data_IF_169735303533
#
_entry.id   IF_169735303533
#
_cell.length_a   1.000
_cell.length_b   1.000
_cell.length_c   1.000
_cell.angle_alpha   90.00
_cell.angle_beta   90.00
_cell.angle_gamma   90.00
#
_symmetry.space_group_name_H-M   'P 1'
#
loop_
_entity.id
_entity.type
_entity.pdbx_description
1 polymer ?
#
# COMPACT_ATOMS: atom_id res chain seq x y z
N UNK A 1 17.90 -11.59 -2.72
CA UNK A 1 17.66 -11.81 -1.64
C UNK A 1 18.38 -10.75 -0.45
N UNK A 2 17.35 -10.54 0.58
CA UNK A 2 17.48 -9.27 1.41
C UNK A 2 17.44 -9.57 3.00
N UNK A 3 17.64 -10.77 3.30
CA UNK A 3 17.62 -11.36 4.57
C UNK A 3 18.67 -10.90 5.38
N UNK A 4 19.70 -10.72 4.62
CA UNK A 4 21.10 -10.26 5.59
C UNK A 4 21.23 -8.76 5.54
N UNK A 5 20.57 -7.97 4.39
CA UNK A 5 20.40 -6.38 4.44
C UNK A 5 20.46 -5.88 5.46
N UNK A 6 22.38 -4.61 5.86
CA UNK A 6 21.95 -4.32 7.31
C UNK A 6 22.52 -2.92 7.23
N UNK A 7 22.58 -1.68 7.56
CA UNK A 7 23.37 -0.67 7.44
C UNK A 7 22.68 0.64 6.23
N UNK A 8 23.58 0.91 5.08
CA UNK A 8 23.27 1.61 4.39
C UNK A 8 22.56 0.67 3.38
N UNK A 9 22.85 -0.59 3.29
CA UNK A 9 21.57 -1.29 2.18
C UNK A 9 20.36 -1.45 2.80
N UNK A 10 20.22 -1.17 3.86
CA UNK A 10 18.53 -1.46 4.45
C UNK A 10 17.81 -0.21 4.46
N UNK A 11 18.68 0.97 4.62
CA UNK A 11 18.39 2.25 4.05
C UNK A 11 17.93 2.31 2.44
N UNK A 12 18.74 1.77 1.87
CA UNK A 12 18.82 1.65 0.43
C UNK A 12 17.06 1.18 0.22
N UNK A 13 16.91 -0.19 0.45
CA UNK A 13 15.73 -0.97 0.73
C UNK A 13 14.44 -0.46 0.90
N UNK A 14 14.48 0.37 1.99
CA UNK A 14 13.39 1.45 2.40
C UNK A 14 13.18 2.37 1.58
N UNK A 15 13.93 3.04 0.59
CA UNK A 15 13.43 4.39 -0.10
C UNK A 15 12.83 3.46 -1.52
N UNK A 16 13.47 1.83 -1.69
CA UNK A 16 12.80 1.24 -3.20
C UNK A 16 11.23 0.40 -2.68
N UNK A 17 11.13 0.02 -1.41
CA UNK A 17 9.98 -0.78 -1.00
C UNK A 17 9.38 -0.53 0.22
N UNK A 18 8.38 -0.02 0.06
CA UNK A 18 7.35 0.60 0.62
C UNK A 18 6.10 -0.11 1.20
N UNK A 19 5.52 0.22 2.51
CA UNK A 19 4.36 -0.67 2.75
C UNK A 19 2.96 0.06 3.37
N UNK A 20 2.54 -0.39 3.04
CA UNK A 20 0.80 0.50 3.74
C UNK A 20 -0.15 -1.13 4.57
N UNK A 21 -0.22 -0.47 5.58
CA UNK A 21 -0.50 -1.35 6.34
C UNK A 21 -2.40 -1.77 6.82
N UNK A 22 -2.88 -2.64 7.47
CA UNK A 22 -4.11 -2.94 7.13
C UNK A 22 -4.82 -1.41 8.64
N UNK A 23 -3.82 -1.06 9.28
CA UNK A 23 -4.13 -0.08 10.05
C UNK A 23 -3.81 0.43 9.92
N UNK A 24 -4.50 1.93 8.76
CA UNK A 24 -3.86 3.46 8.48
C UNK A 24 -3.54 4.25 9.71
N UNK A 25 -4.91 4.36 10.59
CA UNK A 25 -4.63 5.12 11.80
C UNK A 25 -4.05 4.88 13.02
N UNK A 26 -3.90 3.36 13.17
CA UNK A 26 -2.80 2.96 13.75
C UNK A 26 -0.97 3.23 13.51
N UNK A 27 -1.07 3.41 12.50
CA UNK A 27 0.47 3.43 11.79
C UNK A 27 0.86 4.72 11.59
N UNK A 28 -0.06 5.74 12.37
CA UNK A 28 0.50 7.13 12.25
C UNK A 28 0.42 7.54 13.75
N UNK A 29 1.58 8.28 14.60
CA UNK A 29 1.55 8.92 15.50
C UNK A 29 0.49 9.60 15.47
N UNK A 30 -0.44 9.51 16.66
CA UNK A 30 -1.86 10.24 17.23
C UNK A 30 -1.37 12.00 17.94
N UNK A 31 -0.05 12.17 18.24
CA UNK A 31 0.49 13.33 18.51
C UNK A 31 1.09 14.34 17.77
N UNK A 32 1.10 13.79 15.95
CA UNK A 32 2.01 14.77 15.47
C UNK A 32 0.96 14.64 13.61
N UNK A 33 1.01 16.04 13.20
CA UNK A 33 0.51 16.23 11.99
C UNK A 33 0.54 15.46 10.84
N UNK A 34 -0.45 14.98 10.18
CA UNK A 34 -0.32 14.20 9.11
C UNK A 34 0.90 14.34 8.17
N UNK A 35 1.22 15.75 8.05
CA UNK A 35 2.27 16.69 6.97
C UNK A 35 3.94 16.19 7.42
N UNK A 36 3.21 16.30 8.89
CA UNK A 36 5.12 15.83 10.00
C UNK A 36 5.30 14.63 9.31
N UNK A 37 4.48 13.57 9.64
CA UNK A 37 4.68 12.15 9.38
C UNK A 37 5.10 11.86 7.90
N UNK A 38 4.41 12.21 6.90
CA UNK A 38 4.66 12.46 5.23
C UNK A 38 5.91 12.85 5.27
N UNK A 39 6.30 14.49 5.92
CA UNK A 39 7.56 15.00 5.60
C UNK A 39 9.11 14.33 6.52
N UNK A 40 8.65 13.50 7.79
CA UNK A 40 9.73 12.81 8.36
C UNK A 40 9.97 11.74 7.48
N UNK A 41 9.54 11.18 6.38
CA UNK A 41 9.61 9.99 5.50
C UNK A 41 10.82 10.50 4.97
N UNK A 42 10.50 11.36 4.03
CA UNK A 42 11.05 12.28 2.83
C UNK A 42 12.62 12.66 3.44
N UNK A 43 12.53 13.21 4.49
CA UNK A 43 13.52 13.92 4.91
C UNK A 43 14.59 12.77 5.26
N UNK A 44 13.99 11.68 5.87
CA UNK A 44 15.05 10.85 6.40
C UNK A 44 15.45 9.79 5.67
N UNK A 45 14.98 9.58 4.36
CA UNK A 45 15.03 8.60 3.27
C UNK A 45 15.49 9.43 2.10
N UNK A 46 15.23 10.60 1.53
CA UNK A 46 15.62 11.54 -0.03
C UNK A 46 16.42 12.86 0.74
N UNK A 47 15.68 13.80 0.87
CA UNK A 47 16.20 14.87 0.97
C UNK A 47 16.01 15.86 2.35
N UNK A 48 16.86 16.24 3.14
CA UNK A 48 16.85 17.41 4.56
C UNK A 48 16.33 18.22 3.96
N UNK A 49 16.13 19.10 3.11
CA UNK A 49 15.49 20.30 2.48
C UNK A 49 14.11 20.26 2.81
N UNK A 50 14.04 20.94 4.10
CA UNK A 50 12.86 21.41 4.25
C UNK A 50 11.68 21.77 3.50
N UNK A 51 12.06 22.97 2.98
CA UNK A 51 11.46 23.53 2.07
C UNK A 51 10.74 22.99 0.55
N UNK A 52 11.78 21.78 -0.01
CA UNK A 52 11.52 20.77 -0.92
C UNK A 52 10.70 19.59 -0.47
N UNK A 53 11.02 19.54 0.87
CA UNK A 53 9.69 18.08 1.93
C UNK A 53 8.74 18.69 1.67
N UNK A 54 8.05 19.98 2.26
CA UNK A 54 6.82 20.60 2.47
C UNK A 54 6.40 20.73 0.96
N UNK A 55 6.72 21.47 -0.30
CA UNK A 55 5.86 21.15 -1.38
C UNK A 55 6.01 20.10 -2.00
N UNK A 56 6.74 18.84 -1.69
CA UNK A 56 6.37 17.58 -1.76
C UNK A 56 5.46 16.48 -0.99
N UNK A 57 5.40 17.40 0.23
CA UNK A 57 3.73 16.99 0.96
C UNK A 57 3.18 16.89 0.60
N UNK A 58 2.79 18.72 0.17
CA UNK A 58 1.75 19.17 -0.61
C UNK A 58 1.02 17.95 -2.19
N UNK A 59 2.32 17.95 -3.12
CA UNK A 59 1.99 17.48 -4.00
C UNK A 59 1.55 15.86 -3.75
N UNK A 60 2.19 15.03 -2.39
CA UNK A 60 1.69 13.59 -2.44
C UNK A 60 0.00 13.74 -1.81
N UNK A 61 -0.02 14.65 -1.09
CA UNK A 61 -2.00 15.11 -0.84
C UNK A 61 -2.32 14.99 -2.13
N UNK A 62 -2.26 16.02 -2.54
CA UNK A 62 -3.08 16.21 -3.92
C UNK A 62 -2.97 14.91 -4.85
N UNK A 63 -2.23 14.21 -5.25
CA UNK A 63 -2.23 12.58 -5.80
C UNK A 63 -2.96 12.08 -5.41
N UNK A 64 -3.13 11.57 -3.80
CA UNK A 64 -4.39 10.65 -3.28
C UNK A 64 -5.48 11.36 -3.11
N UNK A 65 -5.41 12.96 -3.59
CA UNK A 65 -6.98 13.32 -3.70
C UNK A 65 -7.57 13.63 -2.24
N UNK A 66 -6.34 14.21 -1.44
CA UNK A 66 -6.56 14.84 -0.08
C UNK A 66 -6.26 16.49 -0.57
N UNK A 67 -7.21 17.59 0.40
CA UNK A 67 -6.60 18.49 0.37
C UNK A 67 -5.25 18.95 0.82
N UNK A 68 -4.67 19.92 0.65
CA UNK A 68 -3.32 20.82 1.06
C UNK A 68 -3.27 20.90 2.46
N UNK A 69 -4.59 21.36 3.24
CA UNK A 69 -5.42 21.64 4.49
C UNK A 69 -4.68 20.29 5.32
N UNK A 70 -4.90 18.93 4.46
CA UNK A 70 -4.55 17.85 5.53
C UNK A 70 -3.23 18.16 6.09
N UNK A 71 -2.30 18.34 5.40
CA UNK A 71 -1.30 18.54 6.06
C UNK A 71 -1.08 18.84 7.76
N UNK A 72 -2.03 20.04 7.99
CA UNK A 72 -2.03 20.02 9.65
C UNK A 72 -3.02 19.55 10.44
N UNK A 73 -3.89 18.41 9.85
CA UNK A 73 -4.98 17.72 10.39
C UNK A 73 -3.95 16.68 10.89
N UNK A 74 -4.62 16.14 12.57
CA UNK A 74 -4.34 14.93 12.79
C UNK A 74 -4.89 13.88 12.93
N UNK A 75 -4.26 12.65 13.00
CA UNK A 75 -4.80 11.03 12.44
C UNK A 75 -6.47 10.97 13.11
N UNK A 76 -6.49 11.88 14.25
CA UNK A 76 -7.99 11.62 14.90
C UNK A 76 -9.05 12.47 14.55
N UNK A 77 -8.48 13.19 13.55
CA UNK A 77 -9.74 14.12 12.59
C UNK A 77 -10.04 13.77 11.52
N UNK A 78 -9.41 12.46 11.03
CA UNK A 78 -9.83 12.21 9.49
C UNK A 78 -10.71 10.75 9.72
N UNK A 79 -11.43 10.26 8.48
CA UNK A 79 -12.12 9.14 8.33
C UNK A 79 -10.91 8.59 8.14
N UNK A 80 -11.33 6.97 8.62
CA UNK A 80 -10.63 6.03 8.15
C UNK A 80 -9.70 5.84 6.30
N UNK A 81 -10.81 6.10 5.70
CA UNK A 81 -10.39 6.15 4.42
C UNK A 81 -9.17 7.85 3.93
N UNK A 82 -9.33 8.45 4.59
CA UNK A 82 -8.98 9.65 4.43
C UNK A 82 -7.38 9.55 5.37
N UNK A 83 -7.15 8.63 6.59
CA UNK A 83 -6.12 7.71 6.96
C UNK A 83 -5.43 7.10 5.83
N UNK A 84 -6.08 6.00 5.31
CA UNK A 84 -5.58 5.35 4.24
C UNK A 84 -4.86 5.85 3.04
N UNK A 85 -5.42 6.86 2.26
CA UNK A 85 -5.23 7.80 1.31
C UNK A 85 -3.64 8.32 1.70
N UNK A 86 -3.77 9.07 3.39
CA UNK A 86 -2.48 9.63 4.12
C UNK A 86 -1.40 8.80 4.18
N UNK A 87 -1.89 7.51 4.28
CA UNK A 87 -0.58 5.76 4.26
C UNK A 87 -0.14 6.25 3.43
N UNK A 88 -0.87 6.05 1.98
CA UNK A 88 -0.46 5.70 0.77
C UNK A 88 0.33 6.76 0.29
N UNK A 89 0.17 8.22 0.34
CA UNK A 89 0.90 9.61 0.16
C UNK A 89 2.03 9.55 1.48
N UNK A 90 2.22 9.06 2.12
CA UNK A 90 3.80 9.01 2.73
C UNK A 90 4.55 7.56 2.49
N UNK A 91 4.05 6.65 1.99
CA UNK A 91 5.03 5.76 1.26
C UNK A 91 5.26 5.93 -0.02
N UNK A 92 4.02 6.73 -0.83
CA UNK A 92 4.63 7.13 -2.07
C UNK A 92 5.75 8.57 -1.93
N UNK A 93 5.94 9.13 -0.85
CA UNK A 93 7.35 9.91 -0.51
C UNK A 93 8.00 9.94 -0.90
N UNK A 94 8.89 8.83 -1.20
CA UNK A 94 10.27 8.08 -1.50
C UNK A 94 10.41 7.51 -3.30
N UNK A 95 9.19 7.70 -3.68
CA UNK A 95 8.92 6.95 -4.81
C UNK A 95 9.55 5.39 -5.20
N UNK A 96 9.05 4.41 -4.59
CA UNK A 96 9.25 3.18 -4.26
C UNK A 96 8.89 2.53 -5.59
N UNK A 97 9.93 1.26 -5.61
CA UNK A 97 9.65 0.79 -6.75
C UNK A 97 8.50 -0.63 -6.90
N UNK A 98 8.36 -0.73 -5.32
CA UNK A 98 7.64 -1.58 -4.65
C UNK A 98 6.48 -1.06 -3.84
N UNK A 99 5.55 -1.08 -3.81
CA UNK A 99 4.41 -1.08 -2.82
C UNK A 99 3.95 -2.00 -2.54
N UNK A 100 3.98 -2.70 -0.78
CA UNK A 100 3.52 -3.59 -0.25
C UNK A 100 1.99 -2.84 0.59
N UNK A 101 0.90 -3.96 -0.21
CA UNK A 101 -0.52 -3.42 0.74
C UNK A 101 -1.14 -4.32 1.29
N UNK A 102 -0.96 -4.32 2.60
CA UNK A 102 -1.04 -5.79 3.52
C UNK A 102 -2.60 -5.16 4.12
N UNK A 103 -3.32 -6.19 3.61
CA UNK A 103 -5.07 -5.85 3.55
C UNK A 103 -5.67 -4.23 3.83
N UNK A 104 -4.61 -3.94 2.88
CA UNK A 104 -5.13 -2.17 2.79
C UNK A 104 -6.19 -1.60 2.69
N UNK A 105 -7.29 -2.28 2.29
CA UNK A 105 -8.90 -2.13 2.42
C UNK A 105 -9.88 -2.92 3.12
N UNK A 106 -9.13 -3.84 3.67
CA UNK A 106 -10.36 -4.90 4.51
C UNK A 106 -11.41 -3.87 5.58
N UNK A 107 -10.64 -3.14 6.16
CA UNK A 107 -11.42 -2.24 7.43
C UNK A 107 -11.76 -1.24 6.94
N UNK A 108 -12.57 -1.02 5.63
CA UNK A 108 -13.01 0.20 5.18
C UNK A 108 -14.48 -0.50 4.45
N UNK A 109 -15.60 0.27 4.32
CA UNK A 109 -16.45 0.29 3.34
C UNK A 109 -16.17 -0.25 1.89
N UNK A 110 -17.37 -0.84 1.30
CA UNK A 110 -17.36 -1.36 -0.43
C UNK A 110 -17.10 -0.29 -0.71
N UNK A 111 -17.44 1.34 -0.71
CA UNK A 111 -17.54 2.21 -1.47
C UNK A 111 -15.82 2.69 -1.38
N UNK A 112 -15.53 2.98 -0.44
CA UNK A 112 -14.36 3.63 -0.48
C UNK A 112 -13.14 2.35 -0.72
N UNK A 113 -13.28 1.45 -0.35
CA UNK A 113 -12.57 0.11 -1.09
C UNK A 113 -12.43 0.57 -2.21
N UNK A 114 -13.42 0.62 -3.25
CA UNK A 114 -13.34 0.82 -4.55
C UNK A 114 -12.46 1.64 -5.10
N UNK A 115 -12.44 3.10 -4.29
CA UNK A 115 -11.91 4.17 -4.55
C UNK A 115 -10.47 4.30 -3.90
N UNK A 116 -9.92 3.41 -3.03
CA UNK A 116 -9.01 3.39 -2.44
C UNK A 116 -8.00 2.29 -3.55
N UNK A 117 -8.58 1.32 -4.21
CA UNK A 117 -7.95 0.11 -5.21
C UNK A 117 -7.88 1.45 -6.54
N UNK A 118 -8.70 1.70 -6.98
CA UNK A 118 -8.53 2.91 -8.52
C UNK A 118 -7.41 4.05 -8.05
N UNK A 119 -7.19 4.35 -6.81
CA UNK A 119 -6.18 5.19 -6.95
C UNK A 119 -5.19 4.23 -6.43
N UNK A 120 -4.37 3.22 -6.03
CA UNK A 120 -3.52 2.37 -6.25
C UNK A 120 -3.70 1.94 -7.59
N UNK A 121 -4.24 1.59 -8.31
CA UNK A 121 -3.75 1.50 -9.84
C UNK A 121 -3.28 2.74 -10.39
N UNK A 122 -4.40 4.08 -9.92
CA UNK A 122 -3.74 5.15 -11.35
C UNK A 122 -1.98 5.62 -10.78
N UNK A 123 -1.87 5.50 -9.38
CA UNK A 123 -0.43 5.19 -8.92
C UNK A 123 0.45 4.36 -9.52
N UNK A 124 0.33 3.35 -9.30
CA UNK A 124 1.04 2.17 -10.20
C UNK A 124 1.55 2.77 -11.75
N UNK A 125 0.21 2.94 -12.27
CA UNK A 125 0.68 3.24 -13.78
C UNK A 125 1.25 4.45 -13.62
N UNK A 126 0.96 5.30 -13.00
CA UNK A 126 1.53 6.80 -13.85
C UNK A 126 3.37 6.74 -12.51
N UNK A 127 3.39 5.77 -11.86
CA UNK A 127 5.12 5.81 -11.11
C UNK A 127 5.65 4.55 -11.80
N UNK A 128 5.10 3.58 -12.59
CA UNK A 128 6.11 2.86 -13.30
C UNK A 128 6.19 1.32 -11.89
N UNK A 129 5.53 1.32 -10.86
CA UNK A 129 5.71 0.75 -9.88
C UNK A 129 4.99 -0.37 -9.74
N UNK A 130 5.30 -1.74 -9.04
CA UNK A 130 4.92 -2.89 -8.80
C UNK A 130 4.37 -2.95 -7.31
N UNK A 131 2.71 -3.66 -7.38
CA UNK A 131 1.75 -3.65 -6.43
C UNK A 131 2.11 -4.94 -6.05
N UNK A 132 2.51 -5.47 -4.73
CA UNK A 132 2.62 -6.88 -3.86
C UNK A 132 0.95 -6.54 -2.87
N UNK A 133 0.09 -7.29 -3.26
CA UNK A 133 -1.10 -6.75 -2.63
C UNK A 133 -1.73 -8.08 -2.22
N UNK A 134 -1.60 -8.40 -0.52
CA UNK A 134 -2.39 -8.97 0.18
C UNK A 134 -3.54 -8.89 0.43
N UNK A 135 -4.38 -10.29 0.08
CA UNK A 135 -5.81 -10.28 0.62
C UNK A 135 -6.36 -11.49 0.68
N UNK A 136 -7.47 -11.68 1.54
CA UNK A 136 -8.25 -12.51 1.82
C UNK A 136 -9.61 -12.58 0.45
N UNK A 137 -9.87 -11.63 -0.11
CA UNK A 137 -10.75 -11.15 -0.66
C UNK A 137 -10.60 -11.59 -2.51
N UNK A 138 -10.95 -12.85 -2.92
CA UNK A 138 -10.67 -13.47 -3.85
C UNK A 138 -10.94 -13.12 -5.14
N UNK A 139 -12.28 -12.16 -4.99
CA UNK A 139 -13.00 -11.48 -6.40
C UNK A 139 -12.22 -10.12 -6.58
N UNK A 140 -11.73 -9.10 -5.54
CA UNK A 140 -10.73 -7.99 -5.56
C UNK A 140 -10.00 -9.01 -6.53
N UNK A 141 -9.29 -9.68 -5.78
CA UNK A 141 -7.59 -9.71 -6.12
C UNK A 141 -7.64 -10.57 -8.28
N UNK A 142 -8.78 -10.92 -8.54
CA UNK A 142 -9.17 -11.53 -9.79
C UNK A 142 -9.12 -10.42 -10.49
N UNK A 143 -9.31 -9.48 -10.20
CA UNK A 143 -10.04 -7.86 -10.89
C UNK A 143 -8.93 -6.94 -10.79
N UNK A 144 -8.08 -7.03 -10.27
CA UNK A 144 -6.56 -5.89 -10.15
C UNK A 144 -5.35 -6.96 -10.93
N UNK A 145 -5.15 -8.25 -9.95
CA UNK A 145 -4.00 -8.99 -10.02
C UNK A 145 -3.43 -9.41 -11.30
N UNK A 146 -2.33 -9.40 -12.25
CA UNK A 146 -1.80 -10.18 -13.08
C UNK A 146 -1.28 -11.38 -12.87
N UNK A 147 -0.78 -11.70 -11.60
CA UNK A 147 -0.49 -12.84 -10.98
C UNK A 147 -0.60 -12.70 -9.39
N UNK A 148 -0.93 -13.90 -8.92
CA UNK A 148 -1.47 -14.60 -7.83
C UNK A 148 -0.42 -15.58 -7.14
N UNK A 149 0.52 -15.39 -5.70
CA UNK A 149 0.65 -16.17 -5.05
C UNK A 149 -0.55 -17.23 -3.59
N UNK A 150 -0.96 -18.37 -4.05
CA UNK A 150 -2.27 -19.02 -2.79
C UNK A 150 -1.06 -19.89 -1.80
N UNK A 151 -1.15 -18.87 -0.20
CA UNK A 151 -0.51 -19.25 0.26
C UNK A 151 -1.36 -19.85 2.01
N UNK A 152 -1.07 -21.45 1.99
CA UNK A 152 -1.38 -21.94 3.32
C UNK A 152 -0.48 -22.26 4.39
N UNK A 153 -0.31 -22.28 5.19
CA UNK A 153 0.28 -22.60 6.62
C UNK A 153 1.63 -21.76 6.20
N UNK A 154 1.92 -20.86 6.35
CA UNK A 154 2.95 -19.63 5.38
C UNK A 154 3.75 -20.51 4.66
N UNK A 155 3.25 -21.46 3.60
CA UNK A 155 3.90 -21.73 2.67
C UNK A 155 3.31 -21.56 1.06
N UNK A 156 3.93 -21.46 0.17
CA UNK A 156 2.79 -21.01 -1.08
C UNK A 156 2.66 -22.49 -1.78
N UNK A 157 1.73 -22.70 -1.86
CA UNK A 157 0.85 -24.19 -2.52
C UNK A 157 0.55 -24.04 -3.70
N UNK A 158 0.65 -22.83 -4.62
CA UNK A 158 0.06 -22.55 -6.15
C UNK A 158 0.62 -21.09 -6.50
N UNK A 159 0.80 -20.99 -7.39
CA UNK A 159 1.17 -19.68 -8.47
C UNK A 159 0.96 -19.44 -9.60
N UNK A 160 0.94 -18.28 -10.46
CA UNK A 160 0.88 -18.34 -11.99
C UNK A 160 -0.11 -17.21 -12.02
N UNK A 161 -0.64 -17.02 -13.29
CA UNK A 161 -0.95 -15.96 -13.72
C UNK A 161 -2.70 -16.36 -12.85
N UNK A 162 -2.94 -14.68 -12.64
CA UNK A 162 -4.37 -15.01 -12.29
C UNK A 162 -5.82 -15.47 -12.53
N UNK A 163 -5.84 -15.48 -14.25
CA UNK A 163 -6.74 -16.08 -14.88
C UNK A 163 -6.93 -17.29 -14.47
N UNK A 164 -5.43 -18.18 -14.83
CA UNK A 164 -5.37 -19.42 -14.67
C UNK A 164 -5.63 -20.14 -13.52
N UNK A 165 -4.88 -19.44 -12.68
CA UNK A 165 -5.26 -20.56 -11.32
C UNK A 165 -5.91 -20.06 -10.69
N UNK A 166 -7.62 -19.26 -10.83
CA UNK A 166 -8.54 -19.03 -10.58
C UNK A 166 -9.49 -19.79 -11.54
N UNK A 167 -9.50 -19.83 -12.79
CA UNK A 167 -10.23 -20.66 -13.57
C UNK A 167 -9.58 -22.20 -13.42
N UNK A 168 -8.60 -22.68 -13.39
CA UNK A 168 -8.29 -24.00 -13.30
C UNK A 168 -7.48 -24.68 -12.37
N UNK A 169 -7.59 -24.17 -10.85
CA UNK A 169 -6.80 -24.45 -9.97
C UNK A 169 -5.88 -25.94 -9.48
N UNK A 170 -4.84 -26.27 -9.72
CA UNK A 170 -4.42 -27.66 -9.86
C UNK A 170 -4.37 -28.52 -8.28
N UNK A 171 -4.26 -27.43 -6.99
CA UNK A 171 -4.45 -27.44 -5.80
C UNK A 171 -5.78 -27.56 -5.10
N UNK A 172 -6.18 -28.65 -4.55
CA UNK A 172 -7.14 -28.52 -3.28
C UNK A 172 -7.59 -27.77 -2.40
N UNK A 173 -6.69 -27.08 -1.73
CA UNK A 173 -6.89 -25.87 -1.15
C UNK A 173 -7.21 -24.64 -1.77
N UNK A 174 -6.77 -24.46 -3.33
CA UNK A 174 -7.18 -23.33 -3.93
C UNK A 174 -8.50 -23.44 -4.51
N UNK A 175 -9.09 -24.89 -4.61
CA UNK A 175 -10.25 -25.10 -5.23
C UNK A 175 -11.40 -25.21 -3.93
N UNK A 176 -10.93 -25.61 -3.02
CA UNK A 176 -11.69 -24.84 -1.61
C UNK A 176 -12.14 -23.87 -1.61
N UNK A 177 -10.60 -22.71 -1.52
CA UNK A 177 -11.01 -21.24 -1.30
C UNK A 177 -11.84 -20.36 -1.97
N UNK A 178 -11.61 -20.90 -3.53
CA UNK A 178 -12.91 -20.27 -4.71
C UNK A 178 -14.23 -21.02 -3.66
N UNK A 179 -15.09 -22.34 -3.95
CA UNK A 179 -15.65 -22.58 -3.58
C UNK A 179 -16.45 -21.70 -2.14
N UNK A 180 -15.52 -21.37 -1.37
CA UNK A 180 -16.04 -20.66 -0.39
C UNK A 180 -15.95 -19.23 -0.35
N UNK A 181 -15.40 -18.08 -1.47
CA UNK A 181 -15.72 -17.28 -2.19
C UNK A 181 -16.27 -16.71 -3.11
N UNK A 182 -17.47 -17.80 -3.49
CA UNK A 182 -18.41 -17.66 -4.51
C UNK A 182 -19.77 -18.13 -3.69
#
# INVERSE_FOLDING_TARGET
DITHACGKERRALYTRIQMVFQDAPGSFNPRRTIGAMIGETICRLCTPDARATEKRVTELLAEVGLPSSYATRYPHEMSGGECQRAAIARAMGVHPEILVCDEATSALDVSVQAKIIALLLHLQQGHGMSLLFISHDLPLVSSIADRVLIMQNGRIVEQGETSRVLRQPSEDYTRNLLRAAL
#
